data_IF_793023644542
#
_entry.id   IF_793023644542
#
_cell.length_a   1.000
_cell.length_b   1.000
_cell.length_c   1.000
_cell.angle_alpha   90.00
_cell.angle_beta   90.00
_cell.angle_gamma   90.00
#
_symmetry.space_group_name_H-M   'P 1'
#
loop_
_entity.id
_entity.type
_entity.pdbx_description
1 polymer ?
#
# COMPACT_ATOMS: atom_id res chain seq x y z
N UNK A 1 -1.37 -14.99 -38.05
CA UNK A 1 0.03 -14.92 -36.87
C UNK A 1 -0.51 -15.29 -35.20
N UNK A 2 -0.63 -16.84 -35.57
CA UNK A 2 -1.13 -17.00 -34.37
C UNK A 2 0.09 -16.73 -32.91
N UNK A 3 -0.27 -16.14 -32.07
CA UNK A 3 0.71 -16.10 -30.66
C UNK A 3 0.90 -17.34 -30.54
N UNK A 4 1.73 -17.87 -30.41
CA UNK A 4 2.18 -19.19 -29.80
C UNK A 4 2.69 -19.18 -28.23
N UNK A 5 1.65 -19.52 -26.99
CA UNK A 5 2.09 -18.99 -26.26
C UNK A 5 3.56 -20.13 -26.04
N UNK A 6 4.60 -19.00 -26.08
CA UNK A 6 5.64 -19.79 -25.40
C UNK A 6 5.91 -20.90 -23.91
N UNK A 7 5.97 -21.87 -23.86
CA UNK A 7 5.98 -22.73 -22.54
C UNK A 7 6.73 -21.78 -21.69
N UNK A 8 6.87 -21.73 -20.51
CA UNK A 8 7.45 -20.63 -19.39
C UNK A 8 8.72 -22.11 -19.38
N UNK A 9 9.77 -21.56 -19.18
CA UNK A 9 11.04 -22.25 -19.12
C UNK A 9 10.99 -21.77 -17.78
N UNK A 10 11.26 -23.42 -16.93
CA UNK A 10 11.74 -23.48 -15.58
C UNK A 10 13.23 -22.13 -15.33
N UNK A 11 14.05 -22.11 -16.17
CA UNK A 11 15.25 -21.06 -15.91
C UNK A 11 14.81 -19.95 -15.98
N UNK A 12 13.68 -19.57 -16.85
CA UNK A 12 13.09 -17.96 -16.80
C UNK A 12 12.85 -17.66 -15.08
N UNK A 13 11.97 -18.55 -14.86
CA UNK A 13 11.20 -18.39 -13.77
C UNK A 13 12.22 -18.54 -12.43
N UNK A 14 12.94 -18.98 -12.13
CA UNK A 14 14.47 -19.17 -11.83
C UNK A 14 15.22 -18.04 -11.93
N UNK A 15 15.68 -17.34 -13.35
CA UNK A 15 15.96 -15.69 -13.09
C UNK A 15 15.08 -14.84 -12.61
N UNK A 16 13.77 -14.59 -13.35
CA UNK A 16 13.34 -13.53 -12.56
C UNK A 16 13.13 -13.42 -10.67
N UNK A 17 13.18 -14.91 -9.96
CA UNK A 17 13.16 -15.22 -8.69
C UNK A 17 14.28 -14.66 -8.14
N UNK A 18 15.55 -14.90 -8.58
CA UNK A 18 16.66 -14.22 -8.18
C UNK A 18 16.71 -12.71 -8.41
N UNK A 19 16.04 -12.44 -9.35
CA UNK A 19 16.18 -10.81 -9.59
C UNK A 19 15.30 -10.08 -8.57
N UNK A 20 14.44 -10.76 -8.07
CA UNK A 20 13.30 -9.83 -7.39
C UNK A 20 13.85 -10.27 -5.83
N UNK A 21 14.11 -11.46 -5.42
CA UNK A 21 14.93 -11.18 -3.96
C UNK A 21 15.89 -10.08 -3.75
N UNK A 22 16.62 -10.38 -4.86
CA UNK A 22 18.06 -9.35 -4.71
C UNK A 22 17.88 -7.67 -4.86
N UNK A 23 16.70 -7.48 -5.78
CA UNK A 23 16.42 -5.89 -5.24
C UNK A 23 15.57 -5.73 -4.11
N UNK A 24 15.05 -6.95 -3.34
CA UNK A 24 14.44 -6.69 -2.00
C UNK A 24 15.66 -6.50 -0.62
N UNK A 25 16.71 -7.13 -0.88
CA UNK A 25 17.42 -7.22 0.18
C UNK A 25 18.44 -6.04 0.17
N UNK A 26 18.78 -5.19 -0.61
CA UNK A 26 19.89 -4.16 -0.78
C UNK A 26 18.50 -2.85 -0.33
N UNK A 27 17.30 -2.74 -0.77
CA UNK A 27 16.65 -1.47 -0.24
C UNK A 27 16.47 -1.68 1.23
N UNK A 28 16.72 -2.66 2.34
CA UNK A 28 16.37 -2.83 3.37
C UNK A 28 17.60 -1.62 4.34
N UNK A 29 18.33 -1.71 4.14
CA UNK A 29 19.67 -1.08 4.53
C UNK A 29 19.71 0.37 4.72
N UNK A 30 18.78 0.84 4.07
CA UNK A 30 18.74 2.07 3.87
C UNK A 30 17.80 3.16 4.59
N UNK A 31 17.01 2.42 5.15
CA UNK A 31 15.45 2.54 6.25
C UNK A 31 15.67 2.70 7.37
N UNK A 32 16.67 3.08 7.66
CA UNK A 32 16.95 2.92 8.92
C UNK A 32 17.06 4.77 9.76
N UNK A 33 17.24 5.79 9.02
CA UNK A 33 16.71 6.85 8.96
C UNK A 33 15.17 7.61 7.94
N UNK A 34 14.43 7.62 8.88
CA UNK A 34 13.34 8.67 8.48
C UNK A 34 12.57 8.84 7.46
N UNK A 35 11.90 7.94 6.82
CA UNK A 35 10.74 8.01 5.92
C UNK A 35 9.59 7.02 6.41
N UNK A 36 8.39 7.64 7.42
CA UNK A 36 7.56 7.39 7.48
C UNK A 36 6.61 8.05 6.40
N UNK A 37 6.59 7.79 4.93
CA UNK A 37 6.22 8.34 4.18
C UNK A 37 4.44 8.30 4.38
N UNK A 38 3.86 8.36 5.28
CA UNK A 38 2.35 8.38 5.64
C UNK A 38 2.43 9.81 5.82
N UNK A 39 1.92 10.54 5.04
CA UNK A 39 1.11 12.23 5.47
C UNK A 39 0.58 11.91 6.84
N UNK A 40 1.15 12.79 7.09
CA UNK A 40 1.23 12.67 8.62
C UNK A 40 0.19 13.63 9.00
N UNK A 41 -1.34 12.64 8.84
CA UNK A 41 -2.91 13.76 9.16
C UNK A 41 -2.45 13.96 10.43
N UNK A 42 -2.37 15.53 10.42
CA UNK A 42 -2.75 16.16 11.69
C UNK A 42 -4.41 16.27 11.92
N UNK A 43 -4.13 16.10 12.98
CA UNK A 43 -5.90 15.63 13.54
C UNK A 43 -6.37 17.15 13.65
N UNK A 44 -7.20 17.17 13.11
CA UNK A 44 -7.96 18.84 12.73
C UNK A 44 -8.78 18.04 14.00
N UNK A 45 -8.85 19.50 14.61
CA UNK A 45 -10.27 19.38 16.11
C UNK A 45 -11.73 20.28 15.20
N UNK A 46 -12.62 18.95 14.90
CA UNK A 46 -14.00 19.28 14.10
C UNK A 46 -14.99 19.29 15.40
N UNK A 47 -15.70 20.73 15.84
CA UNK A 47 -16.93 20.81 15.89
C UNK A 47 -18.25 19.96 16.36
N UNK A 48 -18.82 19.76 16.92
CA UNK A 48 -19.95 18.81 16.91
C UNK A 48 -21.14 19.68 16.54
N UNK A 49 -21.06 20.45 16.25
CA UNK A 49 -22.01 21.76 15.56
C UNK A 49 -22.14 21.15 13.64
N UNK A 50 -20.34 20.41 13.24
CA UNK A 50 -20.14 20.39 11.87
C UNK A 50 -21.21 20.11 11.19
N UNK A 51 -21.31 20.06 10.18
CA UNK A 51 -22.60 18.89 9.42
C UNK A 51 -22.52 18.18 9.29
N UNK A 52 -21.12 17.74 8.78
CA UNK A 52 -20.26 15.96 8.87
C UNK A 52 -19.95 15.34 9.66
N UNK A 53 -19.93 15.66 11.26
CA UNK A 53 -19.84 14.87 12.07
C UNK A 53 -21.32 14.90 12.22
N UNK A 54 -22.43 15.66 12.28
CA UNK A 54 -23.50 15.62 12.56
C UNK A 54 -24.53 14.20 11.83
N UNK A 55 -23.89 14.29 10.47
CA UNK A 55 -24.47 13.15 9.93
C UNK A 55 -24.33 12.08 9.93
N UNK A 56 -22.70 11.96 10.62
CA UNK A 56 -22.29 9.89 10.72
C UNK A 56 -22.24 10.04 12.08
N UNK A 57 -22.83 11.32 13.24
CA UNK A 57 -23.16 10.69 14.31
C UNK A 57 -24.71 10.71 14.64
N UNK A 58 -25.80 10.80 13.84
CA UNK A 58 -26.90 10.46 13.51
C UNK A 58 -27.54 8.48 13.10
N UNK A 59 -26.31 8.29 12.26
CA UNK A 59 -26.42 6.97 12.12
C UNK A 59 -26.62 6.02 13.36
N UNK A 60 -26.05 6.73 14.41
CA UNK A 60 -26.04 6.14 15.76
C UNK A 60 -27.43 5.63 16.69
N UNK A 61 -27.87 6.85 16.53
CA UNK A 61 -29.25 7.00 17.20
C UNK A 61 -30.06 5.51 17.02
N UNK A 62 -30.05 4.58 17.45
CA UNK A 62 -30.42 3.24 17.54
C UNK A 62 -31.06 3.26 18.96
N UNK A 63 -32.53 3.35 18.92
CA UNK A 63 -32.77 3.15 20.12
C UNK A 63 -32.92 1.83 21.09
#
# INVERSE_FOLDING_TARGET
MSNAKTPIRIQDIRNRAARKLGETSTNQSAKQTNKITGSMVKPIHVSKTDPLVKRMMQYKKIN
#
